data_IF_511801247468
#
_entry.id   IF_511801247468
#
_cell.length_a   1.000
_cell.length_b   1.000
_cell.length_c   1.000
_cell.angle_alpha   90.00
_cell.angle_beta   90.00
_cell.angle_gamma   90.00
#
_symmetry.space_group_name_H-M   'P 1'
#
loop_
_entity.id
_entity.type
_entity.pdbx_description
1 polymer ?
#
# COMPACT_ATOMS: atom_id res chain seq x y z
N UNK A 1 -0.71 9.12 -6.89
CA UNK A 1 0.35 9.05 -7.65
C UNK A 1 -0.01 10.33 -8.99
N UNK A 2 -1.28 10.17 -9.65
CA UNK A 2 -1.38 11.03 -10.79
C UNK A 2 -1.31 12.33 -10.22
N UNK A 3 -2.02 12.82 -9.13
CA UNK A 3 -1.84 14.34 -8.73
C UNK A 3 -0.95 14.54 -8.54
N UNK A 4 0.34 14.18 -8.10
CA UNK A 4 1.40 15.10 -7.48
C UNK A 4 2.37 14.36 -9.20
N UNK A 5 1.99 13.92 -9.88
CA UNK A 5 2.92 13.58 -11.35
C UNK A 5 2.27 14.90 -12.27
N UNK A 6 0.89 15.50 -11.86
CA UNK A 6 0.34 16.51 -12.99
C UNK A 6 0.44 17.98 -12.18
N UNK A 7 0.94 17.85 -10.56
CA UNK A 7 1.21 18.40 -10.02
C UNK A 7 2.72 19.34 -10.18
N UNK A 8 3.58 18.38 -10.36
CA UNK A 8 5.38 18.49 -10.84
C UNK A 8 5.06 19.05 -12.31
N UNK A 9 4.33 18.29 -13.07
CA UNK A 9 4.51 18.60 -14.49
C UNK A 9 3.98 20.03 -15.10
N UNK A 10 3.01 20.95 -14.30
CA UNK A 10 2.17 22.50 -14.15
C UNK A 10 2.91 23.30 -12.93
N UNK A 11 4.04 23.20 -12.29
CA UNK A 11 4.73 23.76 -11.72
C UNK A 11 5.85 24.68 -12.59
N UNK A 12 5.56 25.92 -12.94
CA UNK A 12 6.06 27.19 -13.45
C UNK A 12 7.09 27.50 -12.84
N UNK A 13 7.10 27.72 -11.87
CA UNK A 13 8.72 28.42 -10.50
C UNK A 13 9.69 27.64 -11.74
N UNK A 14 11.45 27.73 -11.28
CA UNK A 14 12.08 27.57 -11.64
C UNK A 14 12.59 26.48 -10.78
N UNK A 15 12.28 25.31 -10.95
CA UNK A 15 13.34 24.58 -10.04
C UNK A 15 14.28 24.77 -9.87
N UNK A 16 15.14 24.57 -8.85
CA UNK A 16 16.67 24.51 -8.64
C UNK A 16 17.17 23.42 -9.24
N UNK A 17 18.27 23.73 -10.24
CA UNK A 17 18.89 23.22 -10.91
C UNK A 17 19.40 21.92 -10.36
N UNK A 18 19.04 21.57 -9.32
CA UNK A 18 19.22 20.13 -8.57
C UNK A 18 18.03 18.66 -8.70
N UNK A 19 18.52 17.55 -8.68
CA UNK A 19 17.86 16.45 -8.82
C UNK A 19 17.43 16.60 -7.19
N UNK A 20 16.24 16.62 -6.53
CA UNK A 20 15.24 16.19 -6.20
C UNK A 20 14.48 14.57 -6.02
N UNK A 21 15.34 14.29 -4.72
CA UNK A 21 14.35 12.76 -4.40
C UNK A 21 13.41 13.12 -3.28
N UNK A 22 11.91 12.76 -3.65
CA UNK A 22 11.02 12.44 -2.93
C UNK A 22 10.32 11.08 -2.88
N UNK A 23 10.35 10.52 -1.11
CA UNK A 23 9.69 9.11 -0.80
C UNK A 23 8.37 9.81 -1.54
N UNK A 24 7.21 8.90 -1.79
CA UNK A 24 5.93 9.27 -1.62
C UNK A 24 5.24 8.05 -0.79
N UNK A 25 3.95 8.66 -0.33
CA UNK A 25 3.19 7.81 0.18
C UNK A 25 1.99 8.16 0.59
N UNK A 26 0.81 7.20 0.63
CA UNK A 26 -0.32 7.92 1.09
C UNK A 26 -0.41 9.17 2.39
N UNK A 27 -1.63 9.81 2.56
CA UNK A 27 -1.43 10.44 4.03
C UNK A 27 -1.84 9.62 5.29
N UNK A 28 -1.44 10.24 6.47
CA UNK A 28 -1.97 9.26 7.57
C UNK A 28 -0.94 7.97 8.25
N UNK A 29 -1.56 7.37 8.79
CA UNK A 29 -0.92 6.30 9.71
C UNK A 29 -0.80 5.27 8.85
N UNK A 30 0.31 4.45 8.86
CA UNK A 30 0.78 3.05 8.26
C UNK A 30 -0.31 1.99 8.91
N UNK A 31 -0.81 1.09 7.91
CA UNK A 31 -1.46 0.45 8.12
C UNK A 31 -0.29 -1.24 7.88
N UNK A 32 -1.35 -2.15 9.49
CA UNK A 32 -0.26 -3.44 9.58
C UNK A 32 -1.40 -4.25 8.69
N UNK A 33 -0.88 -5.49 8.43
CA UNK A 33 -1.28 -6.60 8.02
C UNK A 33 -2.16 -6.99 8.53
N UNK A 34 -2.50 -6.86 9.69
CA UNK A 34 -4.11 -7.27 10.39
C UNK A 34 -5.14 -6.93 10.02
N UNK A 35 -4.64 -4.54 9.96
CA UNK A 35 -5.80 -3.93 9.48
C UNK A 35 -6.05 -4.04 7.83
N UNK A 36 -4.58 -4.12 6.60
CA UNK A 36 -5.15 -4.54 5.55
C UNK A 36 -5.92 -6.04 5.19
N UNK A 37 -6.11 -7.34 5.97
CA UNK A 37 -6.25 -8.07 5.96
C UNK A 37 -8.06 -8.07 6.14
N UNK A 38 -8.39 -7.59 7.48
CA UNK A 38 -9.40 -7.02 8.12
C UNK A 38 -10.31 -6.41 6.73
N UNK A 39 -9.81 -5.16 6.86
CA UNK A 39 -10.02 -4.11 5.16
C UNK A 39 -10.71 -5.20 4.04
N UNK A 40 -9.87 -5.97 3.58
CA UNK A 40 -9.84 -7.17 2.32
C UNK A 40 -11.00 -8.21 2.67
N UNK A 41 -11.33 -8.49 3.98
CA UNK A 41 -12.58 -9.34 4.21
C UNK A 41 -11.73 -10.97 3.96
N UNK A 42 -10.45 -10.85 4.60
CA UNK A 42 -9.78 -12.37 4.45
C UNK A 42 -9.35 -12.99 5.49
N UNK A 43 -9.05 -13.87 5.32
CA UNK A 43 -8.96 -14.58 6.83
C UNK A 43 -7.15 -14.35 7.17
N UNK A 44 -6.82 -14.00 8.32
CA UNK A 44 -5.64 -13.79 9.23
C UNK A 44 -5.36 -15.20 9.56
N UNK A 45 -4.16 -15.63 9.39
CA UNK A 45 -3.77 -16.95 10.29
C UNK A 45 -2.57 -16.52 10.87
N UNK A 46 -2.52 -16.70 12.62
CA UNK A 46 -1.07 -16.03 13.16
C UNK A 46 -0.22 -17.69 12.86
N UNK A 47 1.24 -16.98 12.68
CA UNK A 47 1.78 -18.20 12.76
C UNK A 47 2.94 -17.79 13.96
N UNK A 48 3.41 -18.86 15.27
CA UNK A 48 4.16 -18.29 16.09
C UNK A 48 5.69 -17.67 15.80
N UNK A 49 6.53 -18.55 14.83
CA UNK A 49 7.58 -18.15 14.19
C UNK A 49 7.94 -17.97 13.09
N UNK A 50 8.93 -16.89 12.51
CA UNK A 50 9.54 -16.76 10.74
C UNK A 50 10.06 -17.82 10.05
N UNK A 51 10.72 -18.76 10.69
CA UNK A 51 10.90 -20.08 10.69
C UNK A 51 9.54 -21.20 10.41
N UNK A 52 8.92 -21.06 11.11
CA UNK A 52 7.40 -21.83 10.89
C UNK A 52 6.57 -21.12 9.36
N UNK A 53 6.62 -19.96 9.80
CA UNK A 53 5.79 -19.27 8.32
C UNK A 53 6.66 -19.67 7.03
N UNK A 54 8.25 -19.80 7.05
CA UNK A 54 8.73 -20.04 5.54
C UNK A 54 9.09 -21.65 5.52
N UNK A 55 8.48 -22.38 6.62
CA UNK A 55 8.08 -23.90 5.99
C UNK A 55 6.55 -24.40 5.40
N UNK A 56 5.95 -23.42 6.23
CA UNK A 56 4.88 -23.68 5.73
C UNK A 56 4.18 -23.00 4.30
N UNK A 57 5.06 -22.00 3.92
CA UNK A 57 4.90 -21.01 2.64
C UNK A 57 5.26 -22.00 1.53
N UNK A 58 6.66 -23.00 1.56
CA UNK A 58 7.42 -23.93 1.25
C UNK A 58 6.83 -24.63 0.94
N UNK A 59 5.71 -25.44 1.66
CA UNK A 59 5.03 -26.44 1.24
C UNK A 59 3.65 -25.94 0.60
N UNK A 60 3.05 -24.66 0.76
CA UNK A 60 2.08 -24.68 -0.26
C UNK A 60 2.11 -24.15 -1.43
N UNK A 61 3.55 -23.42 -1.70
CA UNK A 61 4.49 -23.30 -2.82
C UNK A 61 4.43 -24.21 -3.93
N UNK A 62 5.34 -25.51 -2.96
CA UNK A 62 5.39 -26.89 -3.55
C UNK A 62 3.99 -27.95 -4.03
N UNK A 63 3.50 -27.18 -2.92
CA UNK A 63 2.09 -28.02 -3.61
C UNK A 63 0.83 -27.28 -4.64
N UNK A 64 1.43 -26.17 -5.19
CA UNK A 64 0.78 -25.49 -6.24
C UNK A 64 -0.29 -24.29 -5.80
N UNK A 65 -0.28 -24.38 -4.53
CA UNK A 65 -1.46 -23.42 -3.73
C UNK A 65 -1.27 -22.10 -3.55
N UNK A 66 -0.05 -22.33 -3.37
CA UNK A 66 0.74 -20.18 -3.18
C UNK A 66 1.41 -20.35 -4.15
N UNK A 67 1.35 -18.99 -4.99
CA UNK A 67 1.68 -18.08 -5.64
C UNK A 67 2.98 -17.03 -5.35
N UNK A 68 3.19 -17.42 -3.79
CA UNK A 68 4.00 -16.77 -3.38
C UNK A 68 5.18 -17.33 -2.93
N UNK A 69 6.09 -17.08 -3.62
CA UNK A 69 7.82 -18.47 -3.48
C UNK A 69 7.94 -17.54 -1.94
N UNK A 70 8.92 -19.11 -1.55
CA UNK A 70 9.33 -18.90 0.06
C UNK A 70 11.01 -17.63 0.06
N UNK A 71 11.30 -17.59 -1.19
CA UNK A 71 12.72 -16.52 -1.33
C UNK A 71 11.66 -14.76 -0.85
N UNK A 72 10.37 -14.47 -1.53
CA UNK A 72 9.49 -13.52 -1.06
C UNK A 72 8.97 -13.09 0.60
N UNK A 73 9.60 -14.50 1.38
CA UNK A 73 9.38 -13.70 2.83
C UNK A 73 9.81 -12.69 3.36
N UNK A 74 11.33 -12.05 3.13
CA UNK A 74 12.22 -10.85 3.51
C UNK A 74 10.84 -9.54 2.57
N UNK A 75 10.43 -9.44 1.38
CA UNK A 75 9.48 -8.64 1.56
C UNK A 75 8.03 -8.57 2.07
N UNK A 76 7.36 -9.58 2.69
CA UNK A 76 6.23 -9.63 3.65
C UNK A 76 6.22 -9.61 4.61
N UNK A 77 7.48 -9.91 5.16
CA UNK A 77 7.90 -10.15 6.66
C UNK A 77 8.59 -8.60 7.32
N UNK A 78 8.80 -7.44 6.04
CA UNK A 78 9.44 -6.67 6.82
C UNK A 78 8.43 -5.20 6.68
N UNK A 79 9.41 -4.13 7.51
CA UNK A 79 7.81 -2.95 7.73
C UNK A 79 8.74 -2.06 6.96
N UNK A 80 7.80 -1.38 5.68
CA UNK A 80 8.15 -0.25 4.77
C UNK A 80 7.78 0.84 5.17
N UNK A 81 8.14 1.74 6.00
CA UNK A 81 7.25 2.85 6.36
C UNK A 81 7.94 3.76 5.73
N UNK A 82 8.04 5.07 5.02
CA UNK A 82 8.29 5.58 4.65
C UNK A 82 8.07 7.31 4.97
N UNK A 83 9.13 7.84 5.44
CA UNK A 83 9.34 9.33 5.96
C UNK A 83 8.90 10.44 4.44
N UNK A 84 7.60 10.90 4.40
CA UNK A 84 7.44 11.84 3.79
C UNK A 84 7.81 13.06 4.03
N UNK A 85 8.19 13.76 4.94
CA UNK A 85 8.69 15.30 5.20
C UNK A 85 8.54 16.04 4.50
N UNK A 86 9.85 15.54 3.31
CA UNK A 86 10.54 16.66 2.29
C UNK A 86 9.43 16.50 0.90
N UNK A 87 8.10 15.33 1.17
CA UNK A 87 7.41 15.51 0.19
C UNK A 87 6.22 16.57 0.58
N UNK A 88 5.85 16.77 2.03
CA UNK A 88 5.20 17.78 2.49
C UNK A 88 6.02 19.18 2.47
N UNK A 89 6.96 19.32 3.10
CA UNK A 89 7.67 20.76 2.66
C UNK A 89 7.67 21.38 1.33
N UNK A 90 7.62 20.17 0.28
CA UNK A 90 7.84 20.93 -1.27
C UNK A 90 6.50 21.13 -1.65
N UNK A 91 5.37 20.23 -1.52
CA UNK A 91 3.64 20.49 -1.79
C UNK A 91 3.43 21.51 -0.67
N UNK A 92 3.91 22.36 0.19
CA UNK A 92 3.40 23.23 1.07
C UNK A 92 2.05 22.89 1.42
N UNK A 93 1.25 23.99 1.40
CA UNK A 93 -0.09 24.14 1.39
C UNK A 93 -1.24 23.68 0.36
N UNK A 94 -0.41 22.39 -0.32
CA UNK A 94 -1.09 22.00 -1.79
C UNK A 94 -0.98 20.22 -1.42
N UNK A 95 -0.15 20.20 -0.05
CA UNK A 95 -0.15 19.01 0.42
C UNK A 95 -1.37 18.03 0.61
N UNK A 96 -2.44 18.38 0.75
CA UNK A 96 -3.44 17.93 1.09
C UNK A 96 -4.19 17.35 0.26
N UNK A 97 -4.19 18.64 -0.99
CA UNK A 97 -4.91 18.49 -1.94
C UNK A 97 -4.63 17.88 -2.89
N UNK A 98 -3.31 17.52 -3.08
CA UNK A 98 -2.74 16.61 -3.74
C UNK A 98 -2.11 15.09 -3.18
N UNK A 99 -2.03 15.28 -2.21
CA UNK A 99 -1.76 13.97 -1.74
C UNK A 99 -3.55 13.52 -0.59
N UNK A 100 -4.25 13.91 -1.67
CA UNK A 100 -5.39 13.55 -1.17
C UNK A 100 -6.31 12.64 -0.72
N UNK A 101 -5.98 11.30 -0.22
CA UNK A 101 -6.52 9.92 0.22
C UNK A 101 -5.32 9.82 1.31
N UNK A 102 -6.16 8.85 2.25
CA UNK A 102 -5.40 8.82 3.52
C UNK A 102 -4.65 6.88 2.95
N UNK A 103 -3.77 6.47 3.21
CA UNK A 103 -3.55 4.76 2.98
C UNK A 103 -4.57 4.18 3.60
N UNK A 104 -5.26 4.28 4.35
CA UNK A 104 -6.95 4.11 4.65
C UNK A 104 -7.62 3.98 3.54
N UNK A 105 -8.02 4.81 3.02
CA UNK A 105 -9.01 5.30 2.21
C UNK A 105 -8.92 4.78 1.13
N UNK A 106 -7.18 4.89 0.69
CA UNK A 106 -6.94 4.58 -0.68
C UNK A 106 -7.01 2.67 -0.75
N UNK A 107 -6.49 1.95 0.13
CA UNK A 107 -6.46 1.02 0.28
C UNK A 107 -7.95 -0.17 0.76
N UNK A 108 -8.77 0.64 1.16
CA UNK A 108 -10.37 0.25 1.31
C UNK A 108 -10.65 0.92 0.14
N UNK A 109 -10.71 1.83 -0.96
CA UNK A 109 -11.15 1.85 -2.09
C UNK A 109 -11.15 0.68 -2.96
N UNK A 110 -9.55 -0.77 -3.12
CA UNK A 110 -9.29 -0.95 -3.89
C UNK A 110 -10.54 -2.42 -4.19
N UNK A 111 -11.27 -2.63 -2.50
CA UNK A 111 -12.04 -3.69 -2.64
C UNK A 111 -13.31 -3.39 -2.69
N UNK A 112 -13.69 -2.04 -3.21
CA UNK A 112 -15.25 -1.63 -3.58
C UNK A 112 -15.68 -1.86 -4.58
N UNK A 113 -15.00 -2.08 -5.49
CA UNK A 113 -15.58 -3.08 -7.31
C UNK A 113 -15.74 -4.58 -6.53
N UNK A 114 -15.13 -4.84 -5.47
CA UNK A 114 -15.39 -6.40 -5.53
C UNK A 114 -16.26 -6.50 -4.61
N UNK A 115 -16.94 -5.42 -3.98
CA UNK A 115 -18.13 -5.61 -2.82
C UNK A 115 -19.47 -5.49 -3.32
N UNK A 116 -19.48 -4.34 -4.51
CA UNK A 116 -20.23 -3.82 -5.44
C UNK A 116 -20.63 -5.37 -6.03
N UNK A 117 -19.95 -5.59 -6.58
CA UNK A 117 -20.05 -7.20 -7.79
C UNK A 117 -20.92 -8.27 -7.07
N UNK A 118 -20.42 -8.40 -5.74
CA UNK A 118 -20.50 -9.73 -4.52
C UNK A 118 -22.28 -9.14 -4.23
N UNK A 119 -22.70 -7.66 -3.81
CA UNK A 119 -23.72 -7.33 -3.22
C UNK A 119 -24.69 -7.55 -4.57
N UNK A 120 -24.72 -7.47 -5.83
CA UNK A 120 -25.11 -7.45 -6.88
C UNK A 120 -25.46 -8.62 -7.50
N UNK A 121 -25.02 -10.47 -6.68
CA UNK A 121 -24.90 -11.28 -7.35
C UNK A 121 -26.01 -11.88 -5.73
N UNK A 122 -26.11 -11.32 -4.71
CA UNK A 122 -26.91 -11.45 -4.18
C UNK A 122 -28.30 -11.30 -3.70
N UNK A 123 -28.45 -10.15 -4.23
CA UNK A 123 -30.09 -9.29 -4.66
C UNK A 123 -30.54 -10.13 -5.90
N UNK A 124 -30.09 -10.94 -7.41
CA UNK A 124 -31.11 -11.75 -8.05
C UNK A 124 -31.10 -13.13 -7.67
#
# INVERSE_FOLDING_TARGET
>A
MARLIAFILRKTEPEAKRLTILNVAGRGEPLTFEQCIEMAGARLMRVPTKSAFRAMLKFLWKAGISAIPPEAVPYMAGEYIMNTDRLRNFLGSKYEDVMRYTISDAFADCFRAEQQAAAQRSAG
#
